data_IF_942474916881
#
_entry.id   IF_942474916881
#
_cell.length_a   1.000
_cell.length_b   1.000
_cell.length_c   1.000
_cell.angle_alpha   90.00
_cell.angle_beta   90.00
_cell.angle_gamma   90.00
#
_symmetry.space_group_name_H-M   'P 1'
#
loop_
_entity.id
_entity.type
_entity.pdbx_description
1 polymer ?
#
# COMPACT_ATOMS: atom_id res chain seq x y z
N UNK A 1 -36.13 19.22 1.49
CA UNK A 1 -35.98 18.38 0.24
C UNK A 1 -35.08 17.41 0.21
N UNK A 2 -34.74 16.48 0.49
CA UNK A 2 -34.12 15.50 0.06
C UNK A 2 -32.82 15.29 -0.44
N UNK A 3 -31.57 15.03 1.11
CA UNK A 3 -30.23 14.51 0.59
C UNK A 3 -30.31 13.32 -0.26
N UNK A 4 -29.49 13.28 -1.56
CA UNK A 4 -29.21 12.35 -2.51
C UNK A 4 -27.90 11.68 -1.41
N UNK A 5 -28.72 10.21 -1.66
CA UNK A 5 -27.39 9.11 -0.68
C UNK A 5 -26.19 9.60 -1.83
N UNK A 6 -24.71 9.76 -1.06
CA UNK A 6 -23.53 9.74 -1.96
C UNK A 6 -24.00 8.15 -2.65
N UNK A 7 -24.14 8.46 -4.15
CA UNK A 7 -23.74 7.16 -4.86
C UNK A 7 -22.65 6.06 -4.60
N UNK A 8 -22.57 5.15 -4.26
CA UNK A 8 -21.73 4.42 -3.55
C UNK A 8 -20.90 3.99 -5.25
N UNK A 9 -19.78 4.68 -5.57
CA UNK A 9 -19.11 4.63 -7.11
C UNK A 9 -18.83 3.15 -7.02
N UNK A 10 -19.26 2.24 -7.97
CA UNK A 10 -18.27 1.31 -8.66
C UNK A 10 -17.69 1.58 -9.03
N UNK A 11 -15.98 1.52 -9.35
CA UNK A 11 -15.63 0.60 -8.13
C UNK A 11 -14.44 0.86 -8.55
N UNK A 12 -13.18 1.08 -7.19
CA UNK A 12 -11.95 1.34 -7.26
C UNK A 12 -11.29 1.10 -5.54
N UNK A 13 -10.36 0.87 -5.43
CA UNK A 13 -9.80 0.77 -3.96
C UNK A 13 -9.59 2.47 -3.29
N UNK A 14 -9.78 2.18 -2.06
CA UNK A 14 -9.60 3.26 -1.43
C UNK A 14 -7.94 3.24 -1.16
N UNK A 15 -7.08 2.57 -1.04
CA UNK A 15 -5.62 2.09 -0.78
C UNK A 15 -5.08 1.26 -0.82
N UNK A 16 -4.03 0.43 -0.62
CA UNK A 16 -3.13 -0.36 -0.64
C UNK A 16 -3.11 -0.89 0.80
N UNK A 17 -3.10 -2.19 1.15
CA UNK A 17 -2.70 -2.69 2.17
C UNK A 17 -1.69 -3.90 2.03
N UNK A 18 -0.44 -3.63 2.46
CA UNK A 18 0.40 -4.97 2.42
C UNK A 18 0.54 -5.91 3.43
N UNK A 19 0.18 -7.15 3.63
CA UNK A 19 -0.05 -8.11 4.86
C UNK A 19 1.69 -8.59 5.19
N UNK A 20 2.34 -8.12 5.47
CA UNK A 20 3.81 -8.88 6.17
C UNK A 20 3.94 -9.48 7.46
N UNK A 21 2.87 -9.77 7.83
CA UNK A 21 2.77 -10.78 9.39
C UNK A 21 3.75 -11.74 9.31
N UNK A 22 4.21 -12.39 10.02
CA UNK A 22 4.92 -13.49 10.33
C UNK A 22 6.83 -13.39 9.17
N UNK A 23 6.80 -12.16 8.86
CA UNK A 23 7.62 -11.50 7.90
C UNK A 23 9.34 -10.84 7.97
N UNK A 24 9.30 -10.38 9.31
CA UNK A 24 10.05 -10.13 10.28
C UNK A 24 10.35 -8.42 8.95
N UNK A 25 9.60 -7.78 8.80
CA UNK A 25 9.60 -6.29 8.18
C UNK A 25 10.10 -5.03 9.17
N UNK A 26 11.07 -4.35 8.94
CA UNK A 26 11.07 -3.19 9.35
C UNK A 26 11.05 -2.14 8.84
N UNK A 27 9.93 -0.80 9.88
CA UNK A 27 10.09 0.50 9.37
C UNK A 27 10.92 0.74 9.01
N UNK A 28 11.45 1.55 7.74
CA UNK A 28 11.76 2.35 6.66
C UNK A 28 11.37 3.50 6.28
N UNK A 29 12.42 4.80 6.25
CA UNK A 29 11.78 6.03 5.71
C UNK A 29 11.80 6.23 4.24
N UNK A 30 12.21 5.48 3.46
CA UNK A 30 11.95 4.78 1.66
C UNK A 30 11.57 3.22 1.85
N UNK A 31 10.56 3.18 2.51
CA UNK A 31 10.10 1.54 1.75
C UNK A 31 9.54 1.48 0.22
N UNK A 32 9.59 0.20 -0.29
CA UNK A 32 9.67 -0.35 -1.57
C UNK A 32 8.59 -1.32 -1.02
N UNK A 33 7.55 -1.61 -2.32
CA UNK A 33 7.15 -2.45 -2.69
C UNK A 33 7.62 -3.07 -4.32
N UNK A 34 8.18 -4.97 -4.05
CA UNK A 34 8.47 -5.16 -5.06
C UNK A 34 7.86 -6.23 -5.66
N UNK A 35 7.67 -6.93 -6.37
CA UNK A 35 7.60 -7.52 -7.29
C UNK A 35 8.54 -8.89 -7.41
N UNK A 36 8.45 -10.25 -7.72
CA UNK A 36 9.25 -11.40 -7.79
C UNK A 36 10.80 -10.70 -8.39
N UNK A 37 10.45 -10.33 -9.54
CA UNK A 37 11.88 -10.24 -10.45
C UNK A 37 12.45 -8.87 -10.15
N UNK A 38 11.89 -7.96 -8.62
CA UNK A 38 12.54 -6.82 -8.25
C UNK A 38 12.04 -5.93 -8.63
N UNK A 39 11.40 -5.93 -9.33
CA UNK A 39 11.08 -4.64 -10.36
C UNK A 39 9.94 -3.78 -9.14
N UNK A 40 9.97 -2.45 -9.28
CA UNK A 40 9.47 -1.74 -8.18
C UNK A 40 7.63 -1.47 -8.74
N UNK A 41 6.64 -2.30 -7.74
CA UNK A 41 5.62 -1.72 -8.08
C UNK A 41 4.69 -0.41 -7.20
N UNK A 42 5.69 0.14 -6.29
CA UNK A 42 5.73 0.91 -5.45
C UNK A 42 6.42 1.54 -4.63
N UNK A 43 6.58 2.76 -3.95
CA UNK A 43 7.59 3.33 -2.81
C UNK A 43 8.37 4.28 -3.43
N UNK A 44 8.42 4.82 -4.57
CA UNK A 44 9.42 5.85 -5.34
C UNK A 44 8.13 7.39 -5.30
N UNK A 45 8.10 8.38 -4.81
CA UNK A 45 7.36 9.62 -4.98
C UNK A 45 8.11 10.04 -6.04
N UNK A 46 7.10 10.63 -7.02
CA UNK A 46 7.78 11.94 -7.80
C UNK A 46 7.75 13.25 -7.90
N UNK A 47 7.05 13.10 -6.78
CA UNK A 47 6.50 14.82 -6.18
C UNK A 47 6.17 14.80 -4.63
N UNK A 48 7.56 15.46 -3.97
CA UNK A 48 6.81 15.54 -2.47
C UNK A 48 5.66 16.59 -2.12
N UNK A 49 4.51 16.12 -1.57
CA UNK A 49 3.58 17.28 -1.55
C UNK A 49 3.40 17.08 0.32
N UNK A 50 3.35 18.38 0.85
CA UNK A 50 2.57 18.47 1.87
C UNK A 50 2.43 17.41 2.78
N UNK A 51 1.53 16.56 2.13
CA UNK A 51 0.93 15.18 2.69
C UNK A 51 1.88 13.99 2.78
N UNK A 52 2.98 14.11 2.12
CA UNK A 52 3.78 12.98 2.22
C UNK A 52 4.86 14.05 2.93
N UNK A 53 5.12 15.01 3.13
CA UNK A 53 6.11 15.30 4.53
C UNK A 53 5.69 14.68 5.30
N UNK A 54 4.21 14.73 5.97
CA UNK A 54 3.27 14.92 7.44
C UNK A 54 2.99 12.98 7.28
N UNK A 55 2.75 12.42 6.20
CA UNK A 55 2.46 10.68 6.48
C UNK A 55 3.19 10.03 6.15
N UNK A 56 4.36 10.40 4.83
CA UNK A 56 5.03 9.66 4.27
C UNK A 56 4.63 8.84 3.00
N UNK A 57 5.17 8.05 2.26
CA UNK A 57 4.61 7.16 0.87
C UNK A 57 3.88 5.72 1.80
N UNK A 58 4.34 5.28 2.72
CA UNK A 58 3.96 4.49 3.17
C UNK A 58 3.31 4.23 5.07
N UNK A 59 2.25 3.64 5.68
CA UNK A 59 2.14 3.79 6.88
C UNK A 59 2.82 2.35 7.51
N UNK A 60 3.07 1.95 8.74
CA UNK A 60 3.04 0.74 9.61
C UNK A 60 2.32 0.38 10.47
N UNK A 61 1.17 -0.37 10.74
CA UNK A 61 0.54 -0.71 11.52
C UNK A 61 0.34 -1.84 12.18
N UNK A 62 0.03 -2.72 13.02
CA UNK A 62 -0.57 -4.20 13.66
C UNK A 62 -1.41 -4.64 13.36
N UNK A 63 -2.67 -4.38 12.64
CA UNK A 63 -3.23 -5.03 12.13
C UNK A 63 -4.32 -4.26 10.98
N UNK A 64 -5.15 -4.91 9.77
CA UNK A 64 -5.61 -4.30 8.95
C UNK A 64 -7.05 -3.42 9.30
N UNK A 65 -7.43 -3.50 9.92
CA UNK A 65 -8.77 -2.62 11.06
C UNK A 65 -7.73 -1.78 11.18
N UNK A 66 -6.99 -1.29 11.93
CA UNK A 66 -6.27 -0.36 12.25
C UNK A 66 -5.67 0.77 10.65
N UNK A 67 -4.93 0.12 9.98
CA UNK A 67 -4.55 0.48 8.48
C UNK A 67 -5.67 1.00 7.52
N UNK A 68 -7.27 0.17 7.69
CA UNK A 68 -8.33 1.12 7.35
C UNK A 68 -8.57 2.17 7.89
N UNK A 69 -8.85 2.06 9.24
CA UNK A 69 -9.31 3.39 9.49
C UNK A 69 -8.13 4.09 9.51
N UNK A 70 -6.90 4.05 10.04
CA UNK A 70 -5.89 5.30 9.86
C UNK A 70 -5.86 5.72 8.68
N UNK A 71 -5.51 5.03 7.70
CA UNK A 71 -4.69 5.36 6.53
C UNK A 71 -5.72 5.15 5.33
N UNK A 72 -5.78 3.83 4.84
CA UNK A 72 -6.24 2.84 3.51
C UNK A 72 -7.49 3.21 3.45
N UNK A 73 -8.72 3.53 4.04
CA UNK A 73 -10.10 3.53 4.08
C UNK A 73 -10.57 2.24 3.90
N UNK A 74 -12.23 2.47 3.40
CA UNK A 74 -12.92 1.60 3.55
C UNK A 74 -12.96 0.37 2.73
N UNK A 75 -12.56 0.34 1.58
CA UNK A 75 -12.09 -0.91 0.75
C UNK A 75 -10.64 -0.30 -0.34
N UNK A 76 -9.38 -1.03 0.85
CA UNK A 76 -8.15 -1.04 0.28
C UNK A 76 -8.05 -2.29 -0.31
N UNK A 77 -7.34 -2.64 -1.62
CA UNK A 77 -6.27 -3.61 -2.35
C UNK A 77 -5.88 -4.13 -1.07
N UNK A 78 -5.84 -5.46 -0.43
CA UNK A 78 -5.24 -6.04 0.64
C UNK A 78 -4.13 -6.80 -0.10
N UNK A 79 -3.28 -7.28 -0.10
CA UNK A 79 -1.81 -8.00 -0.75
C UNK A 79 -1.39 -8.85 0.23
N UNK A 80 -0.94 -10.22 -0.01
CA UNK A 80 -0.06 -10.86 1.03
C UNK A 80 1.17 -10.92 0.72
N UNK A 81 2.19 -10.34 1.01
CA UNK A 81 3.48 -10.22 0.97
C UNK A 81 4.10 -11.58 1.06
N UNK A 82 5.01 -12.18 -0.37
CA UNK A 82 5.65 -13.80 0.32
C UNK A 82 6.66 -13.79 0.79
N UNK A 83 7.80 -13.11 0.43
CA UNK A 83 8.95 -12.52 1.18
C UNK A 83 9.36 -11.02 1.39
N UNK A 84 10.59 -10.73 2.49
CA UNK A 84 11.03 -9.39 2.34
C UNK A 84 12.47 -9.38 1.32
N UNK A 85 12.18 -8.52 1.24
CA UNK A 85 13.99 -8.18 0.31
C UNK A 85 14.89 -7.23 1.25
N UNK A 86 16.20 -7.73 1.10
CA UNK A 86 16.92 -7.35 2.26
C UNK A 86 17.86 -6.05 1.88
N UNK A 87 18.26 -4.80 2.23
CA UNK A 87 18.66 -4.40 1.34
C UNK A 87 20.19 -3.62 2.71
N UNK A 88 21.30 -4.08 2.55
CA UNK A 88 22.39 -4.15 3.28
C UNK A 88 22.30 -5.52 4.81
N UNK A 89 21.33 -6.35 4.39
CA UNK A 89 21.13 -7.00 5.59
C UNK A 89 20.19 -6.66 6.37
N UNK A 90 19.14 -5.64 6.27
CA UNK A 90 17.97 -5.07 6.95
C UNK A 90 16.62 -5.48 6.18
N UNK A 91 15.80 -5.96 6.37
CA UNK A 91 14.12 -6.89 5.92
C UNK A 91 13.86 -5.28 5.58
N UNK A 92 13.37 -4.62 4.61
CA UNK A 92 13.01 -3.46 4.53
C UNK A 92 11.94 -3.32 3.20
N UNK A 93 11.84 -4.16 2.13
CA UNK A 93 10.89 -4.83 1.05
C UNK A 93 10.09 -5.14 1.12
N UNK A 94 8.80 -5.66 1.14
CA UNK A 94 7.54 -6.53 0.71
C UNK A 94 7.72 -6.86 -0.21
N UNK A 95 7.92 -8.19 -0.40
CA UNK A 95 7.95 -8.60 -2.36
C UNK A 95 6.51 -8.97 -2.66
N UNK A 96 5.94 -9.01 -3.33
CA UNK A 96 4.45 -9.79 -3.60
C UNK A 96 4.39 -10.82 -4.87
N UNK A 97 3.67 -11.82 -4.78
CA UNK A 97 3.64 -12.24 -6.02
C UNK A 97 3.43 -11.47 -7.46
N UNK A 98 3.69 -12.00 -8.68
CA UNK A 98 4.38 -11.23 -10.28
C UNK A 98 2.02 -11.50 -10.29
N UNK A 99 1.47 -12.09 -9.82
CA UNK A 99 -0.46 -11.76 -10.00
C UNK A 99 -0.77 -10.67 -9.21
N UNK A 100 -0.18 -10.33 -8.30
CA UNK A 100 -0.91 -9.71 -7.14
C UNK A 100 0.30 -8.07 -7.65
N UNK A 101 1.01 -8.17 -8.21
CA UNK A 101 1.63 -6.99 -8.82
C UNK A 101 0.94 -6.41 -9.90
N UNK A 102 0.37 -7.46 -10.97
CA UNK A 102 0.02 -7.44 -11.99
C UNK A 102 -1.41 -6.55 -11.48
N UNK A 103 -2.33 -7.20 -10.95
CA UNK A 103 -3.38 -6.73 -10.40
C UNK A 103 -3.35 -4.90 -9.71
N UNK A 104 -2.14 -5.02 -8.72
CA UNK A 104 -1.95 -3.40 -8.35
C UNK A 104 -2.01 -2.52 -9.62
N UNK A 105 -1.07 -2.61 -10.43
CA UNK A 105 -1.15 -2.28 -11.60
C UNK A 105 -2.41 -1.64 -12.38
N UNK A 106 -3.18 -2.76 -12.93
CA UNK A 106 -4.26 -2.36 -13.39
C UNK A 106 -5.07 -2.00 -12.93
N UNK A 107 -5.56 -2.07 -11.70
CA UNK A 107 -6.41 -1.77 -10.72
C UNK A 107 -5.88 -0.14 -10.41
N UNK A 108 -4.78 0.11 -10.82
CA UNK A 108 -4.00 1.48 -10.76
C UNK A 108 -4.33 2.25 -11.59
N UNK A 109 -4.08 1.50 -13.10
CA UNK A 109 -4.28 2.04 -14.00
C UNK A 109 -6.08 2.54 -14.90
N UNK A 110 -6.68 1.81 -13.73
CA UNK A 110 -8.39 2.40 -13.69
C UNK A 110 -8.60 3.90 -12.92
N UNK A 111 -7.94 3.38 -12.05
CA UNK A 111 -8.67 4.23 -10.15
C UNK A 111 -7.87 5.09 -9.61
N UNK A 112 -6.21 5.21 -10.27
CA UNK A 112 -5.08 6.22 -10.03
C UNK A 112 -5.22 5.93 -8.63
N UNK A 113 -5.31 4.67 -7.55
CA UNK A 113 -5.50 4.54 -6.13
C UNK A 113 -4.71 5.28 -5.37
N UNK A 114 -2.90 5.03 -6.03
CA UNK A 114 -1.57 4.57 -5.62
C UNK A 114 -1.62 6.46 -5.81
N UNK A 115 -2.05 7.65 -6.22
CA UNK A 115 -1.55 8.95 -6.14
C UNK A 115 -1.45 9.35 -4.92
N UNK A 116 -2.91 8.77 -4.12
CA UNK A 116 -3.60 9.35 -2.90
C UNK A 116 -2.10 9.13 -1.66
N UNK A 117 -1.10 8.25 -1.89
CA UNK A 117 -0.40 7.88 -0.84
C UNK A 117 -0.93 7.00 0.30
N UNK A 118 -1.93 6.39 -0.15
CA UNK A 118 -2.83 5.60 1.02
C UNK A 118 -2.62 4.00 1.18
N UNK A 119 -1.40 4.14 1.16
CA UNK A 119 -0.68 2.76 1.74
C UNK A 119 -0.21 2.92 2.57
N UNK A 120 -0.33 1.30 3.45
CA UNK A 120 0.14 0.27 4.47
C UNK A 120 0.83 -0.60 4.46
N UNK A 121 1.72 -1.05 5.26
CA UNK A 121 2.39 -2.72 6.13
C UNK A 121 1.79 -2.98 6.90
N UNK A 122 1.21 -3.76 6.77
CA UNK A 122 0.83 -4.77 8.28
C UNK A 122 1.69 -5.59 9.00
N UNK A 123 2.51 -5.36 10.48
CA UNK A 123 3.67 -6.65 10.57
C UNK A 123 3.29 -6.57 12.11
N UNK A 124 4.19 -7.81 12.75
CA UNK A 124 3.68 -8.08 13.82
C UNK A 124 4.27 -6.47 15.45
#
# INVERSE_FOLDING_TARGET
>A
MEKAPPSAEVGGFTGLIIDCRGLEVRASQSPKILDEEGEEVYGTASKFTDYLREHGVMGYYTSIEEAKEKRCGPNPLIIKAIKIEKRRGIPLHPVISKDDARKIREENEKGRFLESYKVAVVKD
#
